data_IF_394125740941
#
_entry.id   IF_394125740941
#
_cell.length_a   1.000
_cell.length_b   1.000
_cell.length_c   1.000
_cell.angle_alpha   90.00
_cell.angle_beta   90.00
_cell.angle_gamma   90.00
#
_symmetry.space_group_name_H-M   'P 1'
#
loop_
_entity.id
_entity.type
_entity.pdbx_description
1 polymer ?
#
# COMPACT_ATOMS: atom_id res chain seq x y z
N UNK A 1 3.48 1.94 19.81
CA UNK A 1 4.23 3.00 19.38
C UNK A 1 3.05 4.55 19.17
N UNK A 2 3.23 5.86 19.96
CA UNK A 2 2.16 6.67 18.77
C UNK A 2 3.07 8.02 18.89
N UNK A 3 3.26 8.77 18.29
CA UNK A 3 3.99 9.78 18.11
C UNK A 3 5.70 9.88 17.75
N UNK A 4 6.82 8.69 17.53
CA UNK A 4 7.44 8.77 17.35
C UNK A 4 8.01 8.96 16.07
N UNK A 5 9.49 8.99 15.68
CA UNK A 5 10.30 9.67 14.76
C UNK A 5 9.55 8.37 13.51
N UNK A 6 9.04 9.35 12.24
CA UNK A 6 8.92 8.92 10.96
C UNK A 6 7.67 8.34 11.29
N UNK A 7 6.76 8.21 12.57
CA UNK A 7 5.72 7.36 12.78
C UNK A 7 4.57 8.35 13.63
N UNK A 8 3.10 7.91 13.32
CA UNK A 8 2.36 8.65 13.84
C UNK A 8 1.45 7.66 14.79
N UNK A 9 1.51 6.30 14.26
CA UNK A 9 0.69 5.33 15.24
C UNK A 9 1.15 4.37 15.03
N UNK A 10 2.13 2.98 15.51
CA UNK A 10 2.29 1.57 15.04
C UNK A 10 1.95 0.83 16.49
N UNK A 11 1.55 -0.29 15.79
CA UNK A 11 1.01 -1.57 16.78
C UNK A 11 1.25 -2.64 16.45
N UNK A 12 1.85 -3.88 16.17
CA UNK A 12 1.72 -5.34 16.10
C UNK A 12 1.28 -6.23 17.02
N UNK A 13 0.75 -5.44 18.14
CA UNK A 13 0.27 -6.57 19.07
C UNK A 13 1.16 -7.59 19.50
N UNK A 14 2.43 -7.73 19.36
CA UNK A 14 3.03 -8.74 19.86
C UNK A 14 3.93 -8.39 21.30
N UNK A 15 3.53 -7.06 21.75
CA UNK A 15 4.64 -6.70 22.64
C UNK A 15 3.98 -6.51 24.08
N UNK A 16 2.87 -6.75 24.17
CA UNK A 16 2.26 -7.76 25.69
C UNK A 16 0.96 -8.37 25.39
N UNK A 17 0.69 -8.65 26.42
CA UNK A 17 -0.87 -9.28 26.56
C UNK A 17 -2.00 -8.83 26.66
N UNK A 18 -1.80 -7.65 26.85
CA UNK A 18 -2.54 -6.78 27.13
C UNK A 18 -2.97 -5.51 26.16
N UNK A 19 -3.97 -4.47 26.37
CA UNK A 19 -4.11 -3.56 25.55
C UNK A 19 -3.23 -2.36 25.92
N UNK A 20 -2.78 -1.66 25.06
CA UNK A 20 -1.75 -0.77 24.87
C UNK A 20 -2.02 0.57 25.02
N UNK A 21 -2.83 0.78 26.50
CA UNK A 21 -3.54 2.26 26.83
C UNK A 21 -3.21 3.17 26.42
N UNK A 22 -1.56 3.53 26.12
CA UNK A 22 -0.95 4.79 25.61
C UNK A 22 -1.37 4.89 23.96
N UNK A 23 -1.87 3.65 23.10
CA UNK A 23 -1.93 3.50 21.86
C UNK A 23 -3.45 3.27 21.22
N UNK A 24 -4.69 2.57 22.24
CA UNK A 24 -5.90 2.42 22.00
C UNK A 24 -6.33 2.70 23.40
N UNK A 25 -7.59 3.43 23.68
CA UNK A 25 -8.24 3.72 24.57
C UNK A 25 -8.98 3.02 24.73
N UNK A 26 -9.80 1.86 24.13
CA UNK A 26 -10.81 1.13 24.05
C UNK A 26 -10.92 -0.20 23.05
N UNK A 27 -11.25 -1.50 23.68
CA UNK A 27 -11.82 -2.01 22.86
C UNK A 27 -12.74 -3.06 23.52
N UNK A 28 -13.51 -3.43 22.46
CA UNK A 28 -14.82 -4.45 22.78
C UNK A 28 -14.68 -5.63 21.83
N UNK A 29 -15.49 -6.57 22.68
CA UNK A 29 -15.70 -8.19 21.82
C UNK A 29 -14.47 -8.56 20.92
N UNK A 30 -12.66 -8.20 21.81
CA UNK A 30 -11.54 -8.14 20.87
C UNK A 30 -11.19 -8.45 22.35
N UNK A 31 -9.60 -9.29 22.04
CA UNK A 31 -7.95 -9.26 22.90
C UNK A 31 -7.13 -10.08 22.01
N UNK A 32 -5.83 -9.41 22.48
CA UNK A 32 -5.03 -9.71 21.89
C UNK A 32 -4.89 -11.41 21.99
N UNK A 33 -4.41 -11.99 20.73
CA UNK A 33 -4.28 -13.69 20.89
C UNK A 33 -3.62 -13.88 19.60
N UNK A 34 -3.33 -15.38 19.91
CA UNK A 34 -2.98 -16.05 18.42
C UNK A 34 -3.96 -17.49 18.40
N UNK A 35 -5.32 -16.83 18.64
CA UNK A 35 -6.46 -17.68 18.73
C UNK A 35 -6.54 -18.20 17.54
N UNK A 36 -6.76 -16.93 16.71
CA UNK A 36 -7.08 -17.30 14.95
C UNK A 36 -5.90 -17.67 14.19
N UNK A 37 -4.89 -17.86 14.53
CA UNK A 37 -3.40 -18.05 14.09
C UNK A 37 -2.54 -17.27 13.93
N UNK A 38 -2.22 -17.14 12.51
CA UNK A 38 -0.65 -16.17 12.66
C UNK A 38 -2.00 -15.06 11.43
N UNK A 39 -1.85 -14.07 11.32
CA UNK A 39 -2.37 -13.04 10.59
C UNK A 39 -1.08 -12.52 9.72
N UNK A 40 -0.12 -11.82 9.93
CA UNK A 40 1.10 -11.69 9.39
C UNK A 40 2.49 -12.41 10.19
N UNK A 41 2.01 -11.93 11.56
CA UNK A 41 2.98 -12.50 12.57
C UNK A 41 2.51 -12.46 14.03
N UNK A 42 3.13 -13.37 14.58
CA UNK A 42 2.76 -13.09 16.00
C UNK A 42 1.38 -13.40 16.71
N UNK A 43 0.83 -12.75 17.62
CA UNK A 43 -0.50 -12.42 18.17
C UNK A 43 -1.21 -10.87 17.23
N UNK A 44 -2.00 -11.32 17.24
CA UNK A 44 -3.13 -10.27 16.47
C UNK A 44 -4.24 -9.85 17.44
N UNK A 45 -5.22 -9.00 17.00
CA UNK A 45 -6.12 -8.07 18.07
C UNK A 45 -7.49 -9.18 17.42
N UNK A 46 -8.03 -10.27 17.84
CA UNK A 46 -8.70 -10.76 17.71
C UNK A 46 -10.52 -10.46 18.00
N UNK A 47 -10.88 -10.67 17.34
CA UNK A 47 -12.48 -10.07 17.23
C UNK A 47 -13.29 -11.52 16.98
N UNK A 48 -13.51 -12.37 17.96
CA UNK A 48 -14.98 -13.67 17.97
C UNK A 48 -15.40 -13.51 18.80
N UNK A 49 -16.14 -12.44 19.68
CA UNK A 49 -16.81 -12.30 20.76
C UNK A 49 -18.37 -12.54 20.21
N UNK A 50 -19.47 -13.36 20.30
CA UNK A 50 -20.27 -13.89 19.47
C UNK A 50 -21.83 -12.68 19.50
N UNK A 51 -21.46 -11.84 21.09
CA UNK A 51 -22.47 -11.01 21.30
C UNK A 51 -22.22 -10.15 21.20
N UNK A 52 -22.32 -8.44 21.32
CA UNK A 52 -21.83 -7.37 21.97
C UNK A 52 -21.51 -6.71 20.72
N UNK A 53 -20.67 -5.57 21.21
CA UNK A 53 -19.76 -4.54 20.08
C UNK A 53 -18.76 -5.62 19.82
N UNK A 54 -17.95 -4.81 18.38
CA UNK A 54 -16.79 -5.70 18.00
C UNK A 54 -16.29 -4.07 17.88
N UNK A 55 -15.44 -3.63 18.41
CA UNK A 55 -14.64 -2.17 18.20
C UNK A 55 -13.47 -2.42 19.18
N UNK A 56 -12.27 -1.35 18.28
CA UNK A 56 -11.05 -0.95 18.49
C UNK A 56 -11.10 0.57 18.74
N UNK A 57 -10.77 1.00 19.11
CA UNK A 57 -10.69 2.64 19.39
C UNK A 57 -9.14 2.91 19.71
N UNK A 58 -8.42 4.04 18.59
CA UNK A 58 -7.31 4.62 19.04
C UNK A 58 -7.23 5.98 20.04
N UNK A 59 -6.42 6.16 20.78
CA UNK A 59 -5.94 7.16 21.51
C UNK A 59 -6.45 8.62 20.27
N UNK A 60 -6.54 9.66 20.85
CA UNK A 60 -6.48 11.20 20.24
C UNK A 60 -4.77 11.28 19.73
N UNK A 61 -5.09 11.26 18.12
CA UNK A 61 -3.33 11.67 17.27
C UNK A 61 -3.40 12.57 16.88
N UNK A 62 -2.57 12.87 16.27
CA UNK A 62 -2.56 14.73 15.29
C UNK A 62 -1.97 13.45 14.15
N UNK A 63 -2.68 13.77 13.41
CA UNK A 63 -2.81 13.20 11.79
C UNK A 63 -1.99 14.06 10.62
N UNK A 64 -2.13 15.17 10.80
CA UNK A 64 -1.91 16.93 10.28
C UNK A 64 -0.78 16.28 9.23
N UNK A 65 -0.50 15.21 9.37
CA UNK A 65 0.99 14.73 8.70
C UNK A 65 0.63 13.40 8.36
N UNK A 66 -0.45 12.79 8.48
CA UNK A 66 -0.48 11.43 7.91
C UNK A 66 -0.97 11.46 6.08
N UNK A 67 -0.70 10.51 5.61
CA UNK A 67 -1.19 10.74 4.30
C UNK A 67 -1.65 9.09 4.42
N UNK A 68 -1.62 8.13 4.98
CA UNK A 68 -1.74 6.53 5.04
C UNK A 68 -2.09 6.15 6.06
N UNK A 69 -2.83 4.80 6.15
CA UNK A 69 -2.53 4.00 7.31
C UNK A 69 -2.75 2.41 6.75
N UNK A 70 -1.80 1.37 7.12
CA UNK A 70 -1.47 0.22 6.68
C UNK A 70 -1.96 -0.56 7.94
N UNK A 71 -2.92 -1.86 7.80
CA UNK A 71 -2.69 -2.64 8.11
C UNK A 71 -3.25 -3.97 7.48
N UNK A 72 -2.97 -5.35 8.33
CA UNK A 72 -3.23 -6.63 8.06
C UNK A 72 -4.83 -6.89 8.47
N UNK A 73 -5.64 -7.48 7.76
CA UNK A 73 -6.92 -7.96 8.36
C UNK A 73 -7.43 -9.19 7.80
N UNK A 74 -7.58 -10.41 8.67
CA UNK A 74 -8.03 -12.18 7.98
C UNK A 74 -8.56 -12.57 9.28
N UNK A 75 -9.24 -13.54 8.67
CA UNK A 75 -9.82 -13.93 10.07
C UNK A 75 -8.67 -15.37 10.21
N UNK A 76 -7.42 -15.52 9.46
CA UNK A 76 -6.48 -16.64 10.16
C UNK A 76 -7.34 -17.48 10.17
N UNK A 77 -6.71 -18.45 10.87
CA UNK A 77 -7.38 -19.93 10.40
C UNK A 77 -8.64 -19.97 11.43
N UNK A 78 -9.28 -19.22 11.71
CA UNK A 78 -11.05 -19.08 12.41
C UNK A 78 -11.80 -18.86 11.07
N UNK A 79 -13.04 -19.24 11.29
CA UNK A 79 -13.92 -19.33 10.58
C UNK A 79 -14.56 -17.59 10.05
N UNK A 80 -14.07 -17.01 9.07
CA UNK A 80 -14.67 -15.91 8.25
C UNK A 80 -16.52 -15.75 8.91
N UNK A 81 -17.35 -14.84 9.11
CA UNK A 81 -18.68 -14.76 8.58
C UNK A 81 -19.04 -14.36 7.56
N UNK A 82 -19.61 -15.45 6.38
CA UNK A 82 -19.97 -15.31 5.37
C UNK A 82 -20.96 -13.88 5.07
N UNK A 83 -22.14 -14.20 5.95
CA UNK A 83 -22.98 -13.34 6.24
C UNK A 83 -22.85 -12.24 7.48
N UNK A 84 -21.74 -11.85 8.05
CA UNK A 84 -21.22 -10.91 8.83
C UNK A 84 -21.46 -9.64 8.32
N UNK A 85 -21.34 -8.74 8.50
CA UNK A 85 -21.67 -7.08 7.87
C UNK A 85 -20.00 -6.93 7.99
N UNK A 86 -19.62 -6.43 6.91
CA UNK A 86 -18.42 -5.43 6.32
C UNK A 86 -17.77 -4.79 7.95
N UNK A 87 -16.06 -5.23 7.98
CA UNK A 87 -15.53 -4.38 8.66
C UNK A 87 -15.65 -3.06 8.37
N UNK A 88 -15.74 -1.96 9.64
CA UNK A 88 -15.79 -0.50 8.87
C UNK A 88 -14.96 0.22 9.33
N UNK A 89 -13.82 1.44 8.99
CA UNK A 89 -12.90 1.58 9.27
C UNK A 89 -13.08 3.54 9.43
N UNK A 90 -13.74 3.55 10.82
CA UNK A 90 -13.75 5.38 10.91
C UNK A 90 -13.38 6.15 11.58
N UNK A 91 -13.10 7.69 11.19
CA UNK A 91 -12.18 9.02 12.26
C UNK A 91 -13.39 9.69 12.69
N UNK A 92 -12.93 10.03 13.78
CA UNK A 92 -13.88 11.18 14.79
C UNK A 92 -12.60 11.95 15.06
N UNK A 93 -13.39 13.54 15.25
CA UNK A 93 -12.25 14.43 15.47
C UNK A 93 -12.86 15.29 16.98
N UNK A 94 -11.91 15.33 17.91
CA UNK A 94 -12.23 15.76 19.44
C UNK A 94 -13.15 15.05 20.26
N UNK A 95 -14.49 14.73 19.64
CA UNK A 95 -15.56 14.14 20.39
C UNK A 95 -15.71 12.56 20.80
N UNK A 96 -15.49 12.01 19.89
CA UNK A 96 -15.57 10.41 19.15
C UNK A 96 -17.41 10.18 19.13
N UNK A 97 -18.39 10.91 18.72
CA UNK A 97 -20.00 11.31 18.68
C UNK A 97 -19.69 11.02 17.28
N UNK A 98 -19.01 11.64 16.37
CA UNK A 98 -19.82 11.86 15.16
C UNK A 98 -18.59 11.15 14.77
N UNK A 99 -18.85 9.79 14.09
CA UNK A 99 -17.79 8.73 13.20
C UNK A 99 -17.93 9.35 11.67
N UNK A 100 -16.68 9.84 11.15
CA UNK A 100 -16.51 9.65 9.49
C UNK A 100 -16.10 8.21 9.10
N UNK A 101 -16.86 7.36 8.21
CA UNK A 101 -16.34 6.89 7.29
C UNK A 101 -15.18 7.15 6.48
N UNK A 102 -13.88 5.90 6.61
CA UNK A 102 -12.80 6.21 5.64
C UNK A 102 -13.01 5.53 5.04
N UNK A 103 -13.31 3.96 5.04
CA UNK A 103 -13.38 2.80 4.36
C UNK A 103 -14.59 1.81 4.76
N UNK A 104 -15.25 2.11 3.67
CA UNK A 104 -16.61 1.13 3.65
C UNK A 104 -17.76 1.93 2.87
N UNK A 105 -18.63 1.41 2.24
CA UNK A 105 -19.37 2.13 0.56
C UNK A 105 -20.49 3.20 1.45
N UNK A 106 -20.16 4.28 1.25
CA UNK A 106 -20.88 5.38 1.79
C UNK A 106 -21.05 6.07 0.54
N UNK A 107 -22.14 6.71 0.16
CA UNK A 107 -22.40 7.68 -0.43
C UNK A 107 -22.41 9.01 -1.16
N UNK A 108 -21.78 9.82 0.13
CA UNK A 108 -20.79 11.14 0.71
C UNK A 108 -19.67 10.85 1.17
N UNK A 109 -18.56 10.00 1.03
CA UNK A 109 -17.81 10.05 1.94
C UNK A 109 -17.04 11.42 2.54
N UNK A 110 -16.41 11.91 3.44
CA UNK A 110 -15.92 13.38 3.67
C UNK A 110 -14.66 13.28 3.36
N UNK A 111 -13.84 14.33 2.52
CA UNK A 111 -12.45 13.96 1.84
C UNK A 111 -11.39 13.60 3.15
N UNK A 112 -10.79 12.93 2.72
CA UNK A 112 -9.46 12.44 3.17
C UNK A 112 -8.85 13.20 3.95
N UNK A 113 -8.57 14.30 3.66
CA UNK A 113 -8.19 16.04 3.98
C UNK A 113 -8.62 16.44 5.20
N UNK A 114 -9.73 16.47 5.50
CA UNK A 114 -10.79 16.67 6.63
C UNK A 114 -10.04 15.65 7.98
N UNK A 115 -9.59 14.46 7.85
CA UNK A 115 -8.99 13.87 8.51
C UNK A 115 -7.63 13.85 8.98
N UNK A 116 -6.89 15.49 8.44
CA UNK A 116 -5.37 15.60 8.29
C UNK A 116 -5.39 17.02 9.86
N UNK A 117 -6.06 16.35 10.78
CA UNK A 117 -5.73 17.50 11.75
C UNK A 117 -5.46 17.00 13.36
N UNK A 118 -5.58 17.99 14.39
CA UNK A 118 -5.09 17.61 15.71
C UNK A 118 -7.03 16.66 16.04
N UNK A 119 -6.08 16.19 17.18
CA UNK A 119 -7.62 15.17 17.69
C UNK A 119 -8.19 14.49 17.25
N UNK A 120 -7.38 13.84 16.48
CA UNK A 120 -8.20 12.14 15.52
C UNK A 120 -8.18 10.86 15.93
N UNK A 121 -9.58 10.34 16.09
CA UNK A 121 -9.49 9.24 16.89
C UNK A 121 -9.54 7.93 15.75
N UNK A 122 -8.95 6.93 15.78
CA UNK A 122 -9.42 6.04 14.52
C UNK A 122 -10.30 4.67 15.20
N UNK A 123 -11.49 4.15 14.38
CA UNK A 123 -11.99 3.42 14.91
C UNK A 123 -12.52 1.97 14.00
N UNK A 124 -11.84 0.45 14.30
CA UNK A 124 -12.06 -0.68 13.38
C UNK A 124 -13.25 -1.04 13.78
N UNK A 125 -14.59 -1.11 13.41
CA UNK A 125 -15.84 -1.95 14.15
C UNK A 125 -16.34 -2.65 12.80
N UNK A 126 -17.10 -3.40 13.39
CA UNK A 126 -18.17 -4.52 12.93
C UNK A 126 -19.54 -4.16 13.87
N UNK A 127 -20.57 -4.17 13.02
CA UNK A 127 -22.35 -3.84 13.22
C UNK A 127 -22.38 -5.16 12.64
N UNK A 128 -23.33 -5.66 14.04
CA UNK A 128 -24.50 -6.53 13.70
C UNK A 128 -25.56 -6.58 12.71
N UNK A 129 -25.67 -7.76 11.83
CA UNK A 129 -26.88 -7.62 11.30
C UNK A 129 -28.26 -7.22 11.71
N UNK A 130 -29.33 -6.37 11.27
CA UNK A 130 -30.53 -5.70 11.98
C UNK A 130 -31.31 -7.17 12.30
N UNK A 131 -30.98 -8.28 11.41
CA UNK A 131 -31.93 -9.58 11.99
C UNK A 131 -31.02 -10.97 13.11
N UNK A 132 -29.83 -10.31 12.96
CA UNK A 132 -28.71 -11.41 13.57
C UNK A 132 -28.78 -11.00 14.84
N UNK A 133 -28.59 -12.26 16.04
CA UNK A 133 -28.64 -11.83 17.66
C UNK A 133 -27.61 -11.75 18.15
N UNK A 134 -26.30 -12.47 16.75
CA UNK A 134 -24.49 -13.04 17.44
C UNK A 134 -23.97 -12.60 15.58
N UNK A 135 -22.88 -12.59 15.76
CA UNK A 135 -21.70 -12.46 14.81
C UNK A 135 -21.47 -14.19 14.40
N UNK A 136 -21.02 -14.37 13.17
CA UNK A 136 -20.85 -15.66 12.80
C UNK A 136 -19.47 -16.31 12.69
N UNK A 137 -19.11 -15.38 12.70
CA UNK A 137 -17.34 -15.64 12.50
C UNK A 137 -16.69 -14.66 13.60
N UNK A 138 -15.40 -15.08 12.84
CA UNK A 138 -14.47 -13.85 13.28
C UNK A 138 -13.71 -12.93 12.72
N UNK A 139 -12.99 -12.19 12.81
CA UNK A 139 -11.72 -11.67 12.18
C UNK A 139 -10.29 -10.88 12.95
N UNK A 140 -9.32 -10.86 12.58
CA UNK A 140 -8.64 -10.31 13.41
C UNK A 140 -7.45 -9.39 12.47
N UNK A 141 -7.17 -8.47 13.38
CA UNK A 141 -6.22 -7.21 12.80
C UNK A 141 -4.77 -7.10 13.50
N UNK A 142 -3.90 -6.88 12.69
CA UNK A 142 -2.15 -7.14 12.46
C UNK A 142 -1.52 -6.18 12.09
N UNK A 143 -0.68 -5.53 12.73
CA UNK A 143 -0.08 -4.68 12.05
C UNK A 143 -0.10 -3.45 11.60
N UNK A 144 -0.71 -2.44 12.39
CA UNK A 144 -1.10 -1.10 12.38
C UNK A 144 0.05 -0.28 12.16
N UNK A 145 -0.19 0.74 11.16
CA UNK A 145 0.90 1.83 11.26
C UNK A 145 0.10 2.73 10.74
N UNK A 146 0.38 4.05 11.01
CA UNK A 146 0.41 5.46 10.65
C UNK A 146 2.00 6.04 10.19
N UNK A 147 2.20 6.54 9.09
CA UNK A 147 3.52 6.61 8.90
C UNK A 147 3.42 8.43 8.86
N UNK A 148 4.16 8.96 9.63
CA UNK A 148 4.19 10.57 9.65
C UNK A 148 5.10 10.57 8.41
N UNK A 149 4.33 11.33 7.33
CA UNK A 149 4.84 12.08 5.70
C UNK A 149 4.96 13.24 6.13
N UNK A 150 5.38 13.91 7.23
CA UNK A 150 5.56 15.14 6.83
C UNK A 150 7.25 15.64 6.36
N UNK A 151 7.92 14.62 6.46
CA UNK A 151 9.67 14.49 5.51
C UNK A 151 9.55 13.42 5.11
N UNK A 152 9.26 13.13 3.83
CA UNK A 152 9.83 11.79 2.73
C UNK A 152 11.27 12.06 2.89
N UNK A 153 12.35 10.83 3.41
CA UNK A 153 13.82 11.63 3.49
C UNK A 153 14.12 10.89 1.49
N UNK A 154 15.54 11.42 1.68
CA UNK A 154 15.76 11.37 -0.32
C UNK A 154 16.59 9.88 -0.14
N UNK A 155 17.27 9.60 1.08
CA UNK A 155 17.75 8.56 1.04
C UNK A 155 17.80 7.46 2.32
N UNK A 156 17.52 6.31 2.47
CA UNK A 156 17.43 5.36 3.16
C UNK A 156 18.90 5.04 3.61
N UNK A 157 19.50 4.48 4.71
CA UNK A 157 20.81 3.38 5.04
C UNK A 157 20.82 2.98 6.76
N UNK A 158 20.42 1.34 6.46
CA UNK A 158 20.33 0.99 7.32
C UNK A 158 21.39 -0.35 7.99
N UNK A 159 22.34 -0.37 8.97
CA UNK A 159 22.88 -1.45 8.83
C UNK A 159 22.11 -2.60 10.30
N UNK A 160 21.16 -2.09 10.62
CA UNK A 160 20.55 -2.92 11.80
C UNK A 160 20.98 -2.62 13.39
N UNK A 161 21.92 -2.17 13.41
CA UNK A 161 22.31 -1.94 14.68
C UNK A 161 21.66 -1.56 16.03
N UNK A 162 20.91 -0.40 15.29
CA UNK A 162 19.68 -0.09 16.15
C UNK A 162 18.37 -0.29 15.07
N UNK A 163 17.65 -0.61 15.38
CA UNK A 163 16.25 -0.28 15.08
C UNK A 163 15.33 1.28 14.68
N UNK A 164 15.37 1.72 13.96
CA UNK A 164 14.98 3.09 13.87
C UNK A 164 13.42 2.66 13.18
N UNK A 165 12.42 3.38 13.84
CA UNK A 165 11.04 2.97 13.20
C UNK A 165 10.68 3.94 11.87
N UNK A 166 11.51 4.65 11.49
CA UNK A 166 11.11 5.85 10.37
C UNK A 166 11.82 5.04 8.92
N UNK A 167 12.54 3.70 9.37
CA UNK A 167 13.37 3.43 7.88
C UNK A 167 12.19 2.34 7.26
N UNK A 168 11.49 1.55 8.13
CA UNK A 168 11.05 0.82 7.68
C UNK A 168 9.28 0.12 8.37
N UNK A 169 8.70 -0.08 7.39
CA UNK A 169 7.23 -0.42 7.77
C UNK A 169 6.62 -1.52 8.63
N UNK A 170 7.33 -2.29 7.35
CA UNK A 170 6.95 -3.87 7.98
C UNK A 170 7.94 -4.72 7.41
N UNK A 171 8.51 -5.84 8.48
CA UNK A 171 9.29 -6.90 7.84
C UNK A 171 8.53 -7.82 8.94
N UNK A 172 7.09 -8.68 8.63
CA UNK A 172 6.58 -10.05 9.15
C UNK A 172 7.67 -11.06 9.49
N UNK A 173 7.57 -11.59 10.45
CA UNK A 173 8.33 -13.07 10.63
C UNK A 173 10.16 -12.57 10.06
N UNK A 174 10.39 -11.72 10.39
CA UNK A 174 11.89 -11.02 10.07
C UNK A 174 12.24 -10.18 12.02
N UNK A 175 13.18 -10.55 12.21
CA UNK A 175 14.09 -10.23 13.51
C UNK A 175 15.36 -9.70 13.34
N UNK A 176 15.66 -8.67 13.60
CA UNK A 176 16.84 -8.01 14.23
C UNK A 176 17.53 -8.69 15.08
N UNK A 177 18.52 -9.48 14.64
CA UNK A 177 19.56 -10.03 15.41
C UNK A 177 20.91 -10.77 14.62
N UNK A 178 21.91 -11.11 15.55
CA UNK A 178 22.92 -11.47 14.94
C UNK A 178 22.84 -13.36 14.69
N UNK A 179 22.65 -13.14 13.25
CA UNK A 179 22.48 -14.57 12.58
C UNK A 179 22.93 -14.89 10.89
N UNK A 180 22.94 -15.80 10.82
CA UNK A 180 23.64 -16.12 9.67
C UNK A 180 25.59 -15.66 9.10
N UNK A 181 26.08 -16.31 10.33
CA UNK A 181 27.37 -16.27 10.42
C UNK A 181 27.72 -14.18 10.16
N UNK A 182 26.70 -14.08 10.27
CA UNK A 182 27.13 -12.05 10.23
C UNK A 182 27.71 -11.58 11.25
N UNK A 183 28.98 -10.55 11.37
CA UNK A 183 29.48 -10.53 12.53
C UNK A 183 28.97 -8.96 13.22
N UNK A 184 27.79 -8.45 12.17
CA UNK A 184 26.65 -7.54 12.68
C UNK A 184 25.80 -8.28 12.95
N UNK A 185 24.70 -6.82 13.67
CA UNK A 185 23.44 -7.30 13.34
C UNK A 185 22.60 -6.97 12.37
N UNK A 186 21.58 -8.19 11.58
CA UNK A 186 21.04 -7.97 10.45
C UNK A 186 19.63 -8.09 10.65
N UNK A 187 19.07 -7.71 10.00
CA UNK A 187 17.36 -8.50 9.44
C UNK A 187 17.29 -9.76 8.87
N UNK A 188 17.15 -10.72 10.26
CA UNK A 188 16.94 -12.03 10.09
C UNK A 188 15.70 -12.63 9.32
N UNK A 189 15.64 -13.59 8.73
CA UNK A 189 14.79 -14.15 8.58
C UNK A 189 14.73 -16.18 8.32
N UNK A 190 14.13 -16.59 9.40
CA UNK A 190 14.20 -17.71 9.97
C UNK A 190 13.61 -19.09 8.97
N UNK A 191 12.71 -18.20 8.35
CA UNK A 191 11.48 -19.61 8.54
C UNK A 191 10.88 -20.04 9.45
N UNK A 192 9.26 -19.90 9.30
CA UNK A 192 8.28 -20.41 10.14
C UNK A 192 8.15 -21.98 10.44
N UNK A 193 8.12 -22.28 11.67
CA UNK A 193 7.73 -23.59 12.08
C UNK A 193 6.94 -24.66 11.24
N UNK A 194 6.09 -23.94 11.03
CA UNK A 194 4.45 -24.78 9.64
C UNK A 194 4.86 -24.45 8.46
N UNK A 195 4.59 -24.95 7.10
CA UNK A 195 4.75 -25.26 5.87
C UNK A 195 3.68 -24.96 5.53
N UNK A 196 3.48 -23.19 6.02
CA UNK A 196 2.36 -22.50 5.35
C UNK A 196 2.58 -21.16 4.78
N UNK A 197 2.22 -20.48 4.55
CA UNK A 197 2.39 -19.13 3.45
C UNK A 197 2.71 -18.36 4.60
N UNK A 198 3.87 -18.88 4.77
CA UNK A 198 4.30 -17.26 5.70
C UNK A 198 4.76 -16.31 4.91
N UNK A 199 4.58 -14.69 5.14
CA UNK A 199 4.80 -13.78 4.21
C UNK A 199 6.40 -13.45 5.22
N UNK A 200 7.31 -13.43 4.47
CA UNK A 200 8.36 -12.97 4.33
C UNK A 200 8.78 -11.72 3.51
N UNK A 201 8.47 -10.39 4.22
CA UNK A 201 9.23 -9.23 3.60
C UNK A 201 9.61 -8.63 4.29
N UNK A 202 10.12 -7.07 3.46
CA UNK A 202 10.49 -6.16 4.34
C UNK A 202 10.13 -4.58 3.24
N UNK A 203 9.13 -3.94 3.82
CA UNK A 203 8.72 -2.65 3.74
C UNK A 203 9.57 -1.94 4.03
N UNK A 204 10.24 -0.72 3.37
CA UNK A 204 10.83 0.49 3.64
C UNK A 204 9.85 1.62 3.64
N UNK A 205 9.84 2.72 4.28
CA UNK A 205 9.20 4.49 4.05
C UNK A 205 9.64 4.46 3.17
N UNK A 206 8.60 5.50 2.48
CA UNK A 206 8.23 5.91 1.36
C UNK A 206 9.28 7.13 1.40
N UNK A 207 10.05 7.11 0.02
CA UNK A 207 11.59 8.00 -0.09
C UNK A 207 10.98 8.94 -1.18
N UNK A 208 11.56 10.68 -0.93
CA UNK A 208 11.39 11.07 -2.22
C UNK A 208 12.87 10.97 -3.31
N UNK A 209 12.25 9.82 -4.06
CA UNK A 209 13.34 9.84 -4.98
C UNK A 209 12.58 10.58 -6.32
N UNK A 210 11.71 11.81 -5.84
CA UNK A 210 11.72 12.64 -7.36
C UNK A 210 12.74 13.06 -8.03
N UNK A 211 12.84 13.45 -9.13
CA UNK A 211 13.89 13.97 -10.16
C UNK A 211 13.24 14.88 -11.54
N UNK A 212 13.70 15.74 -11.11
CA UNK A 212 13.47 16.56 -12.98
C UNK A 212 13.75 16.03 -13.84
N UNK A 213 13.02 15.19 -14.67
CA UNK A 213 13.40 14.61 -16.20
C UNK A 213 14.09 15.79 -16.94
N UNK A 214 15.42 16.11 -17.54
CA UNK A 214 15.56 17.08 -18.57
C UNK A 214 14.58 16.85 -19.75
N UNK A 215 14.52 18.04 -20.72
CA UNK A 215 13.36 17.77 -21.49
C UNK A 215 13.54 16.49 -22.65
N UNK A 216 15.17 16.36 -22.45
CA UNK A 216 16.01 15.46 -23.73
C UNK A 216 15.40 13.96 -23.57
N UNK A 217 15.06 13.69 -22.62
CA UNK A 217 14.60 12.35 -21.66
C UNK A 217 13.48 12.17 -22.56
N UNK A 218 12.38 12.83 -22.28
CA UNK A 218 11.13 12.22 -22.89
C UNK A 218 10.92 12.12 -24.09
N UNK A 219 10.58 10.96 -24.60
CA UNK A 219 10.27 10.49 -25.84
C UNK A 219 8.92 10.84 -26.22
N UNK A 220 7.33 11.14 -25.74
CA UNK A 220 6.67 12.03 -26.19
C UNK A 220 6.57 12.33 -24.90
N UNK A 221 5.55 13.69 -25.47
CA UNK A 221 4.42 14.43 -24.52
C UNK A 221 3.47 14.76 -24.72
N UNK A 222 2.34 14.98 -24.21
CA UNK A 222 0.96 15.56 -24.81
C UNK A 222 0.50 16.20 -24.00
N UNK A 223 0.15 17.80 -23.94
CA UNK A 223 -0.26 18.76 -22.99
C UNK A 223 -1.75 19.28 -23.78
N UNK A 224 -2.52 18.73 -23.27
CA UNK A 224 -4.08 18.84 -23.82
C UNK A 224 -4.67 20.58 -23.91
N UNK A 225 -3.50 21.43 -24.20
CA UNK A 225 -4.08 23.28 -24.53
C UNK A 225 -4.39 23.63 -25.63
N UNK A 226 -4.54 23.09 -26.46
CA UNK A 226 -4.74 23.34 -27.69
C UNK A 226 -6.02 24.31 -27.82
N UNK A 227 -5.93 25.30 -28.56
CA UNK A 227 -7.46 26.33 -28.31
C UNK A 227 -8.74 25.76 -28.90
N UNK A 228 -8.55 24.92 -29.83
CA UNK A 228 -9.19 23.79 -30.25
C UNK A 228 -10.03 23.12 -29.36
N UNK A 229 -9.63 22.63 -28.02
CA UNK A 229 -10.26 22.45 -27.05
C UNK A 229 -10.58 23.04 -26.02
N UNK A 230 -12.37 23.40 -25.96
CA UNK A 230 -12.89 23.81 -24.83
C UNK A 230 -12.16 23.64 -23.62
N UNK A 231 -11.29 24.26 -22.76
CA UNK A 231 -11.45 24.23 -21.45
C UNK A 231 -12.71 23.61 -20.50
N UNK A 232 -12.60 22.58 -20.12
CA UNK A 232 -13.69 21.97 -19.23
C UNK A 232 -14.23 22.82 -18.39
N UNK A 233 -15.91 23.56 -18.59
CA UNK A 233 -16.21 24.31 -17.91
C UNK A 233 -17.13 23.33 -16.93
N UNK A 234 -16.59 23.11 -15.42
CA UNK A 234 -17.85 21.76 -14.73
C UNK A 234 -16.96 22.03 -13.07
N UNK A 235 -17.83 21.66 -12.18
CA UNK A 235 -17.60 21.03 -10.91
C UNK A 235 -17.44 19.57 -11.67
N UNK A 236 -16.20 19.13 -10.88
CA UNK A 236 -16.12 17.68 -11.03
C UNK A 236 -16.84 16.75 -9.66
N UNK A 237 -17.66 16.26 -9.93
CA UNK A 237 -17.89 14.72 -8.81
C UNK A 237 -17.33 14.08 -8.88
N UNK A 238 -16.45 13.75 -7.89
CA UNK A 238 -15.66 12.79 -7.76
C UNK A 238 -15.77 10.92 -8.07
N UNK A 239 -15.29 10.33 -8.13
CA UNK A 239 -15.38 9.02 -8.10
C UNK A 239 -15.59 8.22 -6.00
N UNK A 240 -16.76 7.60 -5.67
CA UNK A 240 -17.22 7.68 -4.49
C UNK A 240 -16.99 5.70 -4.13
N UNK A 241 -16.43 5.03 -5.25
CA UNK A 241 -16.74 3.88 -5.11
C UNK A 241 -15.55 3.02 -6.00
N UNK A 242 -14.98 2.15 -5.86
CA UNK A 242 -13.68 1.19 -6.38
C UNK A 242 -14.30 0.63 -7.52
N UNK A 243 -16.04 0.88 -7.63
CA UNK A 243 -16.61 0.59 -9.23
C UNK A 243 -16.77 1.68 -10.26
N UNK A 244 -16.23 2.64 -9.76
CA UNK A 244 -15.86 3.78 -10.53
C UNK A 244 -14.61 3.87 -10.91
N UNK A 245 -13.52 3.50 -10.38
CA UNK A 245 -11.75 3.43 -11.08
C UNK A 245 -11.84 3.34 -12.20
N UNK A 246 -10.76 4.25 -12.26
CA UNK A 246 -10.54 4.12 -13.91
C UNK A 246 -9.59 3.42 -13.55
N UNK A 247 -9.14 2.34 -15.21
CA UNK A 247 -8.15 1.51 -15.68
C UNK A 247 -7.33 1.91 -16.91
N UNK A 248 -5.86 1.71 -16.66
CA UNK A 248 -5.14 1.77 -17.80
C UNK A 248 -5.19 0.38 -18.00
N UNK A 249 -4.64 0.27 -19.61
CA UNK A 249 -4.77 -0.80 -20.37
C UNK A 249 -3.43 -0.59 -21.36
N UNK A 250 -2.57 -1.41 -22.06
CA UNK A 250 -2.33 -1.68 -23.07
C UNK A 250 -2.59 -2.82 -24.55
N UNK A 251 -2.97 -2.14 -25.06
CA UNK A 251 -3.52 -2.99 -26.32
C UNK A 251 -2.35 -3.09 -27.28
N UNK A 252 -1.90 -4.93 -27.64
CA UNK A 252 -1.17 -4.91 -28.11
C UNK A 252 -1.63 -5.44 -29.54
N UNK A 253 -0.54 -5.87 -30.71
CA UNK A 253 -1.00 -6.19 -31.69
C UNK A 253 -1.49 -7.60 -31.49
N UNK A 254 -3.09 -7.46 -32.36
CA UNK A 254 -3.73 -8.65 -32.08
C UNK A 254 -5.09 -8.50 -31.32
N UNK A 255 -5.14 -6.93 -30.76
CA UNK A 255 -6.13 -6.50 -29.66
C UNK A 255 -6.45 -6.93 -28.50
N UNK A 256 -5.56 -7.81 -27.80
CA UNK A 256 -5.31 -8.26 -26.82
C UNK A 256 -5.20 -6.90 -25.78
N UNK A 257 -5.69 -6.71 -24.69
CA UNK A 257 -5.84 -5.72 -23.54
C UNK A 257 -5.04 -6.49 -22.67
N UNK A 258 -3.99 -6.09 -22.43
CA UNK A 258 -3.37 -6.66 -20.83
C UNK A 258 -3.38 -4.97 -20.06
N UNK A 259 -3.81 -5.80 -18.98
CA UNK A 259 -4.29 -4.52 -17.52
C UNK A 259 -3.01 -4.48 -16.98
N UNK A 260 -2.72 -2.73 -17.09
CA UNK A 260 -1.39 -1.95 -16.15
C UNK A 260 -1.96 -2.14 -14.95
N UNK A 261 -2.57 -1.18 -14.35
CA UNK A 261 -2.98 -0.45 -13.14
C UNK A 261 -4.26 0.04 -12.95
N UNK A 262 -5.12 -0.24 -11.84
CA UNK A 262 -6.32 0.61 -11.27
C UNK A 262 -6.23 1.35 -10.39
N UNK A 263 -6.90 2.43 -11.05
CA UNK A 263 -6.67 4.04 -10.46
C UNK A 263 -8.03 4.08 -9.60
N UNK A 264 -7.38 4.10 -8.18
CA UNK A 264 -7.97 3.85 -7.02
C UNK A 264 -8.49 5.74 -6.43
N UNK A 265 -10.23 5.62 -6.69
CA UNK A 265 -10.59 6.64 -6.10
C UNK A 265 -9.90 7.60 -5.00
N UNK A 266 -9.65 6.85 -3.94
CA UNK A 266 -9.41 7.24 -2.86
C UNK A 266 -8.11 7.95 -2.84
N UNK A 267 -6.84 7.85 -3.93
CA UNK A 267 -6.05 8.56 -3.89
C UNK A 267 -6.21 9.72 -4.62
N UNK A 268 -6.71 9.97 -5.64
CA UNK A 268 -7.09 10.72 -6.24
C UNK A 268 -7.98 12.07 -6.42
N UNK A 269 -8.65 11.71 -4.77
CA UNK A 269 -10.06 12.65 -4.30
C UNK A 269 -9.17 14.28 -4.12
N UNK A 270 -8.09 13.89 -3.69
CA UNK A 270 -7.89 15.16 -2.98
C UNK A 270 -6.16 15.62 -3.23
N UNK A 271 -5.94 16.42 -4.38
CA UNK A 271 -4.84 17.11 -4.74
C UNK A 271 -4.95 17.92 -6.03
N UNK A 272 -4.63 19.24 -5.36
CA UNK A 272 -4.37 20.24 -7.05
C UNK A 272 -3.26 20.36 -7.98
N UNK A 273 -2.48 18.96 -6.91
CA UNK A 273 -0.90 19.01 -8.15
C UNK A 273 -0.78 17.77 -8.84
N UNK A 274 -0.23 18.36 -9.59
CA UNK A 274 -0.14 16.95 -10.63
C UNK A 274 0.50 15.67 -10.29
N UNK A 275 -0.73 14.80 -9.56
CA UNK A 275 -0.08 13.02 -9.58
C UNK A 275 0.29 12.84 -10.63
N UNK A 276 1.76 12.30 -10.73
CA UNK A 276 2.37 11.40 -11.65
C UNK A 276 2.31 10.55 -11.10
N UNK A 277 1.34 9.57 -11.82
CA UNK A 277 1.54 8.33 -11.77
C UNK A 277 2.74 7.44 -12.95
N UNK A 278 3.49 7.39 -12.41
CA UNK A 278 4.15 6.38 -13.67
C UNK A 278 3.52 4.68 -13.32
N UNK A 279 3.00 4.62 -14.97
CA UNK A 279 2.75 2.99 -15.06
C UNK A 279 3.38 2.56 -15.94
N UNK A 280 4.05 1.34 -15.00
CA UNK A 280 5.23 0.22 -15.33
C UNK A 280 4.28 -0.46 -16.35
N UNK A 281 5.17 -0.88 -17.26
CA UNK A 281 4.61 -2.02 -17.79
C UNK A 281 5.27 -3.07 -18.42
N UNK A 282 4.53 -4.24 -18.05
CA UNK A 282 6.33 -5.66 -18.73
C UNK A 282 6.81 -5.44 -20.08
N UNK A 283 7.82 -5.00 -19.86
CA UNK A 283 8.33 -5.09 -20.83
C UNK A 283 8.82 -5.97 -22.42
N UNK A 284 8.80 -7.74 -21.56
CA UNK A 284 8.76 -8.38 -22.60
C UNK A 284 7.41 -9.22 -23.20
N UNK A 285 6.37 -8.58 -22.33
CA UNK A 285 4.50 -8.95 -23.17
C UNK A 285 4.57 -7.82 -24.45
N UNK A 286 4.89 -6.21 -24.26
CA UNK A 286 4.87 -5.26 -24.77
C UNK A 286 6.12 -4.80 -26.10
N UNK A 287 6.93 -4.86 -26.08
CA UNK A 287 8.20 -4.71 -27.37
C UNK A 287 8.64 -6.53 -27.73
N UNK A 288 7.56 -6.68 -29.17
CA UNK A 288 7.80 -7.02 -29.87
C UNK A 288 8.40 -6.26 -31.51
N UNK A 289 9.46 -7.01 -31.95
CA UNK A 289 9.61 -6.63 -33.01
C UNK A 289 8.59 -5.79 -34.13
N UNK A 290 8.36 -4.70 -34.38
CA UNK A 290 6.98 -4.47 -35.12
C UNK A 290 5.45 -4.05 -34.75
N UNK A 291 5.77 -4.85 -33.21
CA UNK A 291 4.13 -4.08 -32.57
C UNK A 291 4.13 -3.10 -31.94
N UNK A 292 2.77 -2.24 -32.88
CA UNK A 292 1.99 -0.97 -32.16
C UNK A 292 1.23 -1.25 -31.39
N UNK A 293 1.84 -0.14 -30.21
CA UNK A 293 0.93 -0.76 -28.86
C UNK A 293 0.26 0.40 -28.53
N UNK A 294 -1.04 0.14 -27.85
CA UNK A 294 -1.80 1.57 -27.77
C UNK A 294 -2.17 1.27 -26.17
N UNK A 295 -2.28 2.85 -25.70
CA UNK A 295 -2.59 2.63 -24.08
C UNK A 295 -3.52 3.10 -24.06
N UNK A 296 -4.58 2.64 -23.24
CA UNK A 296 -6.34 3.14 -23.27
C UNK A 296 -6.45 3.42 -21.07
N UNK A 297 -6.77 4.64 -21.26
CA UNK A 297 -7.68 4.62 -19.79
C UNK A 297 -9.17 4.60 -20.11
N UNK A 298 -9.50 3.59 -19.24
CA UNK A 298 -10.91 3.17 -19.48
C UNK A 298 -11.90 3.13 -18.05
N UNK A 299 -12.81 4.05 -17.78
CA UNK A 299 -13.75 4.06 -16.91
C UNK A 299 -14.98 3.42 -17.07
N UNK A 300 -15.40 1.87 -16.54
CA UNK A 300 -16.04 1.03 -16.74
C UNK A 300 -17.85 1.42 -16.49
N UNK A 301 -17.97 2.18 -15.54
CA UNK A 301 -19.30 2.41 -14.74
C UNK A 301 -19.05 4.36 -14.13
N UNK A 302 -20.08 5.05 -14.43
CA UNK A 302 -20.50 6.04 -14.27
C UNK A 302 -22.26 6.53 -13.83
N UNK A 303 -22.13 6.95 -12.66
CA UNK A 303 -23.68 7.74 -12.67
C UNK A 303 -24.38 8.20 -13.46
N UNK A 304 -23.68 9.02 -14.51
CA UNK A 304 -24.33 9.74 -15.47
C UNK A 304 -23.74 11.09 -15.64
N UNK A 305 -24.51 12.21 -16.48
CA UNK A 305 -23.95 13.49 -16.45
C UNK A 305 -23.15 14.08 -15.50
N UNK A 306 -21.98 14.08 -15.46
CA UNK A 306 -21.34 15.02 -14.47
C UNK A 306 -21.02 14.21 -13.13
N UNK A 307 -21.23 12.74 -13.39
CA UNK A 307 -20.70 12.40 -11.91
C UNK A 307 -19.48 11.02 -12.17
N UNK A 308 -19.18 11.03 -11.10
CA UNK A 308 -17.87 10.07 -11.29
C UNK A 308 -16.61 10.71 -12.21
N UNK A 309 -15.91 12.16 -12.47
CA UNK A 309 -16.21 12.82 -13.45
C UNK A 309 -14.80 12.51 -13.11
N UNK A 310 -13.53 12.58 -14.02
CA UNK A 310 -12.23 12.36 -14.06
C UNK A 310 -10.96 13.21 -14.97
N UNK A 311 -10.00 13.55 -15.03
CA UNK A 311 -9.52 14.26 -16.17
C UNK A 311 -8.16 13.63 -15.83
N UNK A 312 -7.25 13.92 -17.48
CA UNK A 312 -5.67 13.58 -17.31
C UNK A 312 -5.33 14.72 -18.05
N UNK A 313 -4.08 14.87 -17.74
CA UNK A 313 -2.99 16.13 -18.23
C UNK A 313 -1.39 15.79 -18.30
N UNK A 314 -0.68 16.36 -18.98
CA UNK A 314 0.54 16.23 -19.42
C UNK A 314 1.06 14.56 -19.29
N UNK A 315 0.55 14.09 -19.69
CA UNK A 315 1.25 12.40 -20.67
C UNK A 315 2.42 12.65 -21.29
N UNK A 316 3.13 11.49 -20.42
CA UNK A 316 4.41 11.89 -20.70
C UNK A 316 4.85 9.67 -20.96
N UNK A 317 5.77 9.74 -21.89
CA UNK A 317 6.41 8.79 -22.26
C UNK A 317 7.88 8.41 -22.36
N UNK A 318 8.42 7.67 -20.95
CA UNK A 318 9.80 7.96 -20.50
C UNK A 318 10.76 6.85 -20.85
N UNK A 319 11.65 6.81 -21.11
CA UNK A 319 12.93 6.15 -21.87
C UNK A 319 12.75 4.59 -20.36
N UNK A 320 12.91 3.37 -20.68
CA UNK A 320 13.51 2.12 -19.77
C UNK A 320 14.50 2.62 -18.67
N UNK A 321 15.33 3.18 -19.51
CA UNK A 321 16.47 3.76 -18.43
C UNK A 321 17.09 5.22 -18.58
N UNK A 322 16.72 6.25 -17.65
CA UNK A 322 17.36 7.20 -17.42
C UNK A 322 18.78 7.71 -18.19
N UNK A 323 19.05 8.66 -18.72
CA UNK A 323 20.29 8.75 -19.42
C UNK A 323 21.33 9.28 -17.91
N UNK A 324 20.80 9.78 -17.19
CA UNK A 324 21.55 9.48 -15.61
C UNK A 324 21.10 8.63 -14.88
N UNK A 325 21.98 8.14 -13.49
CA UNK A 325 21.82 7.27 -12.63
C UNK A 325 21.42 8.83 -11.60
N UNK A 326 20.26 8.40 -10.75
CA UNK A 326 20.19 9.79 -9.51
C UNK A 326 19.65 8.71 -8.62
N UNK A 327 19.86 7.78 -8.19
CA UNK A 327 19.25 6.70 -7.13
C UNK A 327 20.14 5.60 -7.31
N UNK A 328 20.53 4.61 -6.39
CA UNK A 328 20.77 3.37 -6.23
C UNK A 328 20.03 2.58 -4.86
N UNK A 329 19.91 1.46 -4.91
CA UNK A 329 19.57 0.53 -3.76
C UNK A 329 20.55 -0.27 -3.91
N UNK A 330 21.03 -0.42 -3.02
CA UNK A 330 22.36 -1.61 -2.43
C UNK A 330 22.08 -2.13 -1.69
N UNK A 331 22.65 -3.27 -1.21
CA UNK A 331 21.92 -4.21 -0.13
C UNK A 331 22.61 -5.69 0.07
N UNK A 332 23.51 -6.09 0.80
CA UNK A 332 23.97 -7.44 1.31
C UNK A 332 23.05 -8.45 1.50
N UNK A 333 23.22 -9.71 0.98
CA UNK A 333 22.03 -10.94 0.99
C UNK A 333 22.26 -11.97 1.11
N UNK A 334 22.76 -12.47 2.05
CA UNK A 334 22.72 -13.76 2.73
C UNK A 334 21.75 -14.63 2.58
N UNK A 335 21.38 -15.41 0.76
CA UNK A 335 20.45 -16.54 0.85
C UNK A 335 20.59 -17.72 1.46
N UNK A 336 19.23 -18.02 2.39
CA UNK A 336 19.91 -19.83 2.87
C UNK A 336 21.22 -19.73 4.22
N UNK A 337 21.43 -18.67 4.23
CA UNK A 337 22.61 -18.22 5.50
C UNK A 337 24.21 -19.33 4.92
N UNK A 338 24.50 -19.63 3.69
CA UNK A 338 25.64 -20.24 3.33
C UNK A 338 25.38 -21.91 3.02
N UNK A 339 23.45 -22.18 2.68
CA UNK A 339 23.34 -23.40 2.43
C UNK A 339 22.73 -23.15 0.82
N UNK A 340 22.00 -24.77 0.11
CA UNK A 340 22.09 -24.76 -1.04
C UNK A 340 20.67 -25.28 -1.19
N UNK A 341 19.83 -24.39 -1.02
CA UNK A 341 18.39 -23.83 -1.42
C UNK A 341 18.32 -23.00 -2.51
N UNK A 342 17.02 -23.61 -3.31
CA UNK A 342 17.16 -22.07 -4.47
C UNK A 342 16.07 -21.47 -3.96
N UNK A 343 16.23 -20.76 -2.64
CA UNK A 343 15.27 -19.54 -2.54
C UNK A 343 15.77 -18.39 -3.32
N UNK A 344 14.61 -17.56 -3.59
CA UNK A 344 14.17 -16.39 -4.25
C UNK A 344 13.67 -15.62 -4.06
N UNK A 345 14.65 -14.09 -3.55
CA UNK A 345 14.24 -12.75 -3.11
C UNK A 345 13.75 -12.03 -4.23
N UNK A 346 12.74 -11.66 -4.45
CA UNK A 346 12.67 -10.38 -5.55
C UNK A 346 12.62 -9.22 -4.74
N UNK A 347 13.48 -8.22 -5.56
CA UNK A 347 13.14 -6.96 -5.07
C UNK A 347 12.36 -6.12 -5.69
N UNK A 348 11.14 -5.06 -5.03
CA UNK A 348 10.05 -4.79 -6.06
C UNK A 348 10.01 -3.24 -5.20
N UNK A 349 9.08 -2.45 -5.91
CA UNK A 349 9.12 -0.84 -5.50
C UNK A 349 7.27 -0.63 -6.01
N UNK A 350 7.30 0.45 -4.94
CA UNK A 350 5.71 1.08 -4.96
C UNK A 350 5.54 2.42 -5.57
N UNK A 351 4.90 3.06 -6.17
CA UNK A 351 4.76 4.60 -6.36
C UNK A 351 3.61 4.83 -5.90
N UNK A 352 2.62 3.98 -5.22
CA UNK A 352 1.02 4.38 -4.72
C UNK A 352 0.79 3.65 -3.58
N UNK A 353 1.80 3.84 -2.47
CA UNK A 353 2.13 3.91 -1.08
C UNK A 353 1.33 2.00 -0.83
N UNK A 354 2.45 0.96 -1.21
CA UNK A 354 2.10 0.06 -1.59
C UNK A 354 0.90 -0.91 -1.97
N UNK A 355 0.11 -0.11 -2.76
CA UNK A 355 -1.17 -1.02 -3.31
C UNK A 355 -0.93 -1.35 -4.37
N UNK A 356 0.13 -1.06 -5.40
CA UNK A 356 0.34 -1.96 -6.16
C UNK A 356 1.69 -2.20 -6.22
N UNK A 357 3.00 -3.34 -6.34
CA UNK A 357 4.12 -3.23 -6.82
C UNK A 357 4.53 -4.19 -8.22
N UNK A 358 6.23 -3.97 -8.42
CA UNK A 358 7.04 -3.76 -9.56
C UNK A 358 8.02 -4.44 -9.25
N UNK A 359 8.69 -5.11 -10.09
CA UNK A 359 10.16 -5.70 -9.97
C UNK A 359 11.02 -4.43 -10.17
N UNK A 360 11.92 -4.55 -9.59
CA UNK A 360 12.69 -3.13 -9.64
C UNK A 360 13.92 -3.34 -10.68
N UNK A 361 13.83 -4.73 -10.99
CA UNK A 361 14.31 -4.86 -12.18
C UNK A 361 14.00 -6.50 -12.99
N UNK A 362 13.65 -6.42 -14.25
CA UNK A 362 12.81 -7.56 -15.36
C UNK A 362 14.35 -8.01 -15.80
N UNK A 363 14.41 -9.46 -15.98
CA UNK A 363 14.96 -10.28 -17.18
C UNK A 363 14.99 -10.14 -18.33
N UNK A 364 16.14 -9.77 -18.94
CA UNK A 364 16.02 -8.77 -20.33
C UNK A 364 16.86 -10.25 -21.35
N UNK A 365 16.26 -11.20 -21.63
CA UNK A 365 16.70 -12.25 -22.22
C UNK A 365 17.25 -12.09 -23.81
N UNK A 366 18.42 -12.03 -24.27
CA UNK A 366 18.34 -11.87 -25.89
C UNK A 366 17.45 -12.76 -26.74
N UNK A 367 16.43 -11.91 -27.54
CA UNK A 367 15.69 -12.91 -28.20
C UNK A 367 14.34 -12.13 -27.82
N UNK A 368 13.93 -12.17 -27.18
CA UNK A 368 12.95 -11.78 -26.04
C UNK A 368 12.68 -10.01 -25.87
N UNK A 369 14.16 -9.85 -26.22
CA UNK A 369 13.77 -7.92 -26.27
C UNK A 369 14.72 -7.48 -26.88
N UNK A 370 14.60 -6.11 -27.56
CA UNK A 370 15.23 -5.49 -28.40
C UNK A 370 16.24 -4.46 -27.32
N UNK A 371 16.06 -4.68 -25.85
CA UNK A 371 17.07 -3.58 -25.15
C UNK A 371 18.65 -4.12 -25.10
N UNK A 372 19.45 -3.18 -24.40
CA UNK A 372 20.41 -3.72 -24.25
C UNK A 372 20.51 -4.92 -22.71
N UNK A 373 21.35 -5.67 -23.15
CA UNK A 373 21.13 -6.99 -22.32
C UNK A 373 22.14 -6.09 -20.82
N UNK A 374 21.44 -6.65 -19.63
CA UNK A 374 21.93 -5.81 -18.55
C UNK A 374 22.70 -6.98 -18.24
N UNK A 375 24.25 -6.99 -18.40
CA UNK A 375 25.04 -7.88 -17.70
C UNK A 375 25.17 -7.65 -16.18
N UNK A 376 24.34 -7.92 -15.69
CA UNK A 376 24.51 -8.52 -13.99
C UNK A 376 25.40 -9.67 -14.10
N UNK A 377 26.75 -9.45 -13.74
CA UNK A 377 27.51 -10.09 -13.30
C UNK A 377 26.77 -11.17 -12.10
N UNK A 378 26.75 -12.73 -12.73
CA UNK A 378 27.28 -14.09 -11.55
C UNK A 378 27.73 -13.68 -10.56
N UNK A 379 27.31 -13.52 -9.79
CA UNK A 379 29.03 -13.90 -8.46
C UNK A 379 27.83 -15.75 -8.32
#
# INVERSE_FOLDING_TARGET
MVHSEGVVLRDDFDSSDGLDYTIWSEAYGAGISEYCGIVLHGKSMVFCEPVGKRELISVYLNTTTAAAMHFAVSAGSCIPGPNDYSIAISYAIDDRVDWHLIDKISSHPPSADEAKTEGVSFRFHQDLAADAHSFEGCWALDNIIIPNMAHSPKQLEDNFDLFDPSHWLFFPNGDITNACDANETVLYFNGGESQGELHQFAISHDLDLSEYFDSGDVIFTESFDDPGFPAGRGTCDPADSSEYAVSVYAVVAGGQRIHLQTLSHLVYKASPHHLLNPVWYPWASLHRPGAANTFCLSQERHLGLSRNVWAIDQLALLPWLPSHISAIIEFELNADCGGFNEGVVAVEFSTNQGKDWSLVQQECLPGNCDGVPLRGVCL
#
